data_IF_224082681051
#
_entry.id   IF_224082681051
#
_cell.length_a   1.000
_cell.length_b   1.000
_cell.length_c   1.000
_cell.angle_alpha   90.00
_cell.angle_beta   90.00
_cell.angle_gamma   90.00
#
_symmetry.space_group_name_H-M   'P 1'
#
loop_
_entity.id
_entity.type
_entity.pdbx_description
1 polymer ?
#
# COMPACT_ATOMS: atom_id res chain seq x y z
N UNK A 1 5.16 18.09 6.90
CA UNK A 1 4.72 17.32 5.94
C UNK A 1 4.63 17.07 4.80
N UNK A 2 4.76 18.74 3.80
CA UNK A 2 5.04 18.75 2.32
C UNK A 2 6.38 18.59 1.48
N UNK A 3 7.09 18.71 2.38
CA UNK A 3 8.54 18.23 1.64
C UNK A 3 8.90 16.75 2.19
N UNK A 4 8.10 15.68 2.65
CA UNK A 4 8.31 14.60 2.97
C UNK A 4 7.59 13.80 2.02
N UNK A 5 6.05 14.28 1.77
CA UNK A 5 5.59 13.97 0.50
C UNK A 5 6.36 14.29 -0.57
N UNK A 6 6.83 15.31 -0.65
CA UNK A 6 7.74 15.39 -2.04
C UNK A 6 8.72 14.74 -2.02
N UNK A 7 9.63 14.01 -0.52
CA UNK A 7 10.62 12.95 -0.72
C UNK A 7 10.08 11.53 -1.55
N UNK A 8 9.11 11.14 -0.39
CA UNK A 8 8.51 9.94 -1.08
C UNK A 8 7.44 9.49 -2.45
N UNK A 9 7.40 10.82 -2.90
CA UNK A 9 6.64 11.00 -4.39
C UNK A 9 8.06 10.74 -4.88
N UNK A 10 9.22 11.41 -4.75
CA UNK A 10 10.29 11.33 -5.58
C UNK A 10 10.95 9.92 -5.68
N UNK A 11 10.97 9.29 -4.43
CA UNK A 11 11.24 7.87 -4.23
C UNK A 11 10.57 6.69 -5.30
N UNK A 12 8.84 7.07 -5.28
CA UNK A 12 7.77 6.39 -6.05
C UNK A 12 8.59 6.75 -7.57
N UNK A 13 8.42 7.83 -7.89
CA UNK A 13 8.79 8.11 -9.00
C UNK A 13 9.97 7.89 -9.96
N UNK A 14 10.91 7.41 -9.40
CA UNK A 14 12.39 6.59 -9.61
C UNK A 14 12.61 5.56 -9.82
N UNK A 15 11.68 4.46 -9.67
CA UNK A 15 11.52 3.10 -9.92
C UNK A 15 11.13 2.69 -11.29
N UNK A 16 9.93 2.83 -11.70
CA UNK A 16 9.47 3.29 -13.19
C UNK A 16 8.48 3.92 -13.32
N UNK A 17 7.93 4.16 -14.52
CA UNK A 17 6.51 5.21 -14.80
C UNK A 17 5.32 4.95 -14.14
N UNK A 18 5.27 5.38 -13.33
CA UNK A 18 4.20 4.99 -11.73
C UNK A 18 2.80 5.65 -12.55
N UNK A 19 1.88 4.26 -12.79
CA UNK A 19 0.60 4.24 -12.86
C UNK A 19 0.17 5.79 -12.80
N UNK A 20 -0.56 5.80 -13.96
CA UNK A 20 -1.60 7.38 -14.20
C UNK A 20 -2.04 7.45 -13.07
N UNK A 21 -3.40 6.44 -12.64
CA UNK A 21 -3.95 6.87 -10.95
C UNK A 21 -3.63 6.76 -9.87
N UNK A 22 -3.98 7.36 -9.16
CA UNK A 22 -3.36 7.35 -7.77
C UNK A 22 -5.21 7.74 -6.73
N UNK A 23 -4.88 6.81 -5.96
CA UNK A 23 -5.61 7.11 -4.85
C UNK A 23 -5.55 6.73 -3.50
N UNK A 24 -5.44 8.25 -2.62
CA UNK A 24 -4.90 8.06 -1.20
C UNK A 24 -5.91 6.92 -0.34
N UNK A 25 -5.72 5.78 0.67
CA UNK A 25 -6.34 4.86 1.70
C UNK A 25 -5.65 5.27 2.64
N UNK A 26 -4.73 6.00 3.44
CA UNK A 26 -4.24 6.65 4.31
C UNK A 26 -5.60 6.85 5.62
N UNK A 27 -6.60 7.85 4.95
CA UNK A 27 -7.78 8.40 5.77
C UNK A 27 -8.15 7.00 5.93
N UNK A 28 -9.38 6.19 5.06
CA UNK A 28 -9.55 5.20 5.10
C UNK A 28 -9.12 3.64 5.91
N UNK A 29 -8.19 3.57 6.15
CA UNK A 29 -7.10 2.85 7.30
C UNK A 29 -7.11 3.60 7.96
N UNK A 30 -6.94 4.85 8.73
CA UNK A 30 -6.70 4.90 10.18
C UNK A 30 -8.34 5.33 10.71
N UNK A 31 -9.33 4.79 9.80
CA UNK A 31 -10.80 4.25 10.44
C UNK A 31 -11.26 2.98 10.43
N UNK A 32 -10.96 2.11 9.45
CA UNK A 32 -11.15 0.66 9.27
C UNK A 32 -9.77 -0.74 9.76
N UNK A 33 -8.77 0.31 10.06
CA UNK A 33 -7.60 -0.86 10.31
C UNK A 33 -6.96 -0.38 11.89
N UNK A 34 -7.07 -1.91 12.30
CA UNK A 34 -6.66 -1.53 14.10
C UNK A 34 -5.04 -1.55 13.63
N UNK A 35 -4.61 -0.95 15.13
CA UNK A 35 -3.02 -0.88 14.93
C UNK A 35 -2.13 0.30 13.82
N UNK A 36 -3.36 0.94 12.84
CA UNK A 36 -2.83 1.58 11.76
C UNK A 36 -2.96 3.32 12.30
N UNK A 37 -2.30 3.85 12.14
CA UNK A 37 -2.05 5.41 12.60
C UNK A 37 -1.37 6.39 11.98
N UNK A 38 -1.27 7.61 12.66
CA UNK A 38 -0.62 8.82 11.88
C UNK A 38 0.45 8.50 11.50
N UNK A 39 1.73 7.91 12.25
CA UNK A 39 3.34 7.23 11.97
C UNK A 39 2.75 6.87 10.45
N UNK A 40 1.83 5.67 9.61
CA UNK A 40 2.06 5.40 8.65
C UNK A 40 1.20 5.74 7.57
N UNK A 41 1.57 6.43 6.31
CA UNK A 41 0.94 6.83 5.17
C UNK A 41 1.23 5.52 4.35
N UNK A 42 -0.12 5.10 3.50
CA UNK A 42 -0.47 4.24 2.98
C UNK A 42 -1.70 4.78 1.23
N UNK A 43 -0.91 4.85 0.33
CA UNK A 43 -2.25 5.49 -0.68
C UNK A 43 -1.79 4.59 -1.92
N UNK A 44 -2.38 4.18 -3.03
CA UNK A 44 -2.42 3.09 -3.90
C UNK A 44 -2.13 4.10 -5.54
N UNK A 45 -1.63 2.90 -6.18
CA UNK A 45 -1.73 3.95 -8.24
C UNK A 45 -1.89 2.59 -8.65
N UNK A 46 -2.43 2.58 -10.19
CA UNK A 46 -2.56 1.75 -11.18
C UNK A 46 -2.46 2.27 -12.45
N UNK A 47 -1.94 1.64 -12.96
CA UNK A 47 -2.66 1.92 -14.97
C UNK A 47 -3.24 0.67 -15.45
N UNK A 48 -3.21 0.30 -16.68
CA UNK A 48 -3.87 -1.00 -16.86
C UNK A 48 -2.97 -2.36 -16.75
N UNK A 49 -1.97 -1.86 -16.45
CA UNK A 49 -1.20 -3.46 -16.35
C UNK A 49 -0.25 -3.20 -15.45
N UNK A 50 -0.72 -2.14 -14.35
CA UNK A 50 -0.31 -2.59 -12.84
C UNK A 50 -0.99 -1.78 -11.98
N UNK A 51 -0.52 -2.53 -10.54
CA UNK A 51 -1.31 -2.06 -9.31
C UNK A 51 -0.70 -2.30 -8.50
N UNK A 52 -0.51 -0.78 -7.67
CA UNK A 52 0.51 -0.94 -6.31
C UNK A 52 0.34 -0.50 -5.40
N UNK A 53 0.31 -0.97 -3.98
CA UNK A 53 -0.03 -0.14 -2.94
C UNK A 53 1.31 0.04 -2.38
N UNK A 54 1.27 1.52 -1.40
CA UNK A 54 2.50 2.52 -1.50
C UNK A 54 2.68 1.96 0.04
N UNK A 55 3.72 1.67 1.02
CA UNK A 55 3.00 1.99 2.31
C UNK A 55 4.47 2.43 2.94
N UNK A 56 3.83 2.87 3.97
CA UNK A 56 5.35 3.91 4.73
C UNK A 56 5.25 4.36 6.05
N UNK A 57 6.32 3.79 6.95
CA UNK A 57 6.56 4.12 8.42
C UNK A 57 7.38 5.11 8.58
N UNK A 58 7.26 6.10 9.63
CA UNK A 58 7.77 7.24 9.76
C UNK A 58 8.34 7.22 10.65
N UNK A 59 7.94 6.78 11.71
CA UNK A 59 8.13 6.36 13.04
C UNK A 59 10.06 5.92 13.21
N UNK A 60 11.17 7.00 13.85
CA UNK A 60 12.10 6.29 13.72
C UNK A 60 12.42 4.93 14.42
N UNK A 61 11.26 4.54 15.92
CA UNK A 61 11.75 3.50 16.92
C UNK A 61 11.07 2.53 16.33
N UNK A 62 9.57 3.14 16.10
CA UNK A 62 8.52 1.90 16.25
C UNK A 62 8.12 1.31 15.05
N UNK A 63 8.62 -0.46 15.08
CA UNK A 63 7.35 -1.13 14.23
C UNK A 63 6.15 -1.14 14.59
N UNK A 64 5.69 -1.21 13.12
CA UNK A 64 3.92 -1.30 13.30
C UNK A 64 3.68 -2.91 12.45
N UNK A 65 2.45 -3.14 12.79
CA UNK A 65 1.77 -4.64 11.91
C UNK A 65 0.56 -4.66 12.21
N UNK A 66 0.02 -4.54 10.75
CA UNK A 66 -1.95 -3.90 10.46
C UNK A 66 -2.10 -4.98 9.34
N UNK A 67 -3.56 -4.95 9.21
CA UNK A 67 -4.48 -5.64 8.12
C UNK A 67 -4.40 -4.86 7.26
N UNK A 68 -3.94 -3.96 6.36
CA UNK A 68 -4.12 -2.88 5.58
C UNK A 68 -5.32 -3.45 4.61
N UNK A 69 -6.17 -2.25 4.58
CA UNK A 69 -7.82 -2.56 3.88
C UNK A 69 -7.54 -1.68 2.15
N UNK A 70 -7.96 -2.63 1.17
CA UNK A 70 -8.61 -1.44 -0.07
C UNK A 70 -9.79 -1.00 0.29
N UNK A 71 -10.06 0.24 0.36
CA UNK A 71 -11.79 0.53 -0.10
C UNK A 71 -12.12 -0.16 -1.34
N UNK A 72 -13.61 -0.43 -1.07
CA UNK A 72 -14.48 -1.00 -1.99
C UNK A 72 -14.28 -0.35 -3.34
N UNK A 73 -14.26 0.73 -3.66
CA UNK A 73 -14.03 1.46 -4.95
C UNK A 73 -12.52 0.92 -5.94
N UNK A 74 -11.82 0.95 -4.74
CA UNK A 74 -10.27 0.36 -5.49
C UNK A 74 -10.66 -1.10 -6.17
N UNK A 75 -11.23 -1.89 -5.35
CA UNK A 75 -11.27 -3.26 -5.44
C UNK A 75 -12.18 -3.28 -6.93
N UNK A 76 -13.17 -2.36 -7.15
CA UNK A 76 -13.90 -2.42 -8.13
C UNK A 76 -13.07 -1.74 -9.49
N UNK A 77 -12.20 -0.73 -9.03
CA UNK A 77 -11.19 -0.40 -10.30
C UNK A 77 -10.35 -0.70 -10.78
N UNK A 78 -9.75 -2.08 -9.76
CA UNK A 78 -8.56 -3.12 -9.80
C UNK A 78 -9.62 -4.49 -10.36
N UNK A 79 -10.90 -4.80 -11.14
CA UNK A 79 -11.88 -5.57 -11.19
C UNK A 79 -11.38 -6.69 -10.55
N UNK A 80 -10.76 -6.38 -8.99
CA UNK A 80 -10.03 -7.68 -7.83
C UNK A 80 -11.61 -8.73 -7.62
N UNK A 81 -11.59 -9.98 -7.92
CA UNK A 81 -12.41 -10.76 -7.60
C UNK A 81 -11.70 -11.71 -6.25
N UNK A 82 -12.73 -11.96 -5.76
CA UNK A 82 -12.45 -13.30 -4.81
C UNK A 82 -11.52 -14.30 -5.06
N UNK A 83 -10.45 -14.16 -4.00
CA UNK A 83 -9.27 -14.82 -4.30
C UNK A 83 -8.53 -14.51 -3.59
N UNK A 84 -7.06 -15.02 -3.58
CA UNK A 84 -5.33 -14.75 -3.22
C UNK A 84 -4.45 -13.87 -4.26
N UNK A 85 -4.20 -12.95 -4.10
CA UNK A 85 -3.19 -12.12 -4.81
C UNK A 85 -1.77 -12.09 -4.45
N UNK A 86 -0.91 -12.91 -5.03
CA UNK A 86 0.71 -12.19 -4.50
C UNK A 86 1.19 -10.83 -5.05
N UNK A 87 1.56 -10.16 -3.64
CA UNK A 87 1.76 -8.62 -3.53
C UNK A 87 3.69 -8.71 -3.32
N UNK A 88 4.08 -8.52 -4.34
CA UNK A 88 5.74 -8.44 -3.73
C UNK A 88 6.06 -7.05 -3.90
N UNK A 89 7.17 -7.12 -3.18
CA UNK A 89 7.87 -5.74 -2.65
C UNK A 89 8.88 -5.36 -4.19
N UNK A 90 8.90 -4.07 -4.90
CA UNK A 90 9.78 -3.96 -5.87
C UNK A 90 10.61 -2.57 -5.51
N UNK A 91 10.68 -2.41 -4.11
CA UNK A 91 12.11 -1.73 -3.66
C UNK A 91 13.60 -2.55 -3.81
N UNK A 92 13.28 -3.36 -3.21
CA UNK A 92 14.61 -4.42 -2.48
C UNK A 92 14.11 -6.18 -3.29
N UNK A 93 12.82 -6.39 -3.33
CA UNK A 93 12.40 -7.28 -3.60
C UNK A 93 12.48 -8.74 -2.55
N UNK A 94 12.89 -7.82 -1.11
CA UNK A 94 12.62 -8.79 -0.12
C UNK A 94 11.59 -9.27 0.49
N UNK A 95 10.20 -8.78 0.38
CA UNK A 95 9.31 -8.92 1.11
C UNK A 95 8.04 -9.46 0.12
N UNK A 96 7.26 -10.28 0.67
CA UNK A 96 6.29 -10.71 -0.19
C UNK A 96 5.10 -11.15 0.77
N UNK A 97 3.41 -10.30 0.60
CA UNK A 97 2.41 -10.73 1.21
C UNK A 97 1.16 -11.17 0.29
N UNK A 98 0.00 -11.58 0.85
CA UNK A 98 -0.94 -12.08 0.13
C UNK A 98 -2.08 -11.12 0.60
N UNK A 99 -2.55 -10.24 -0.46
CA UNK A 99 -3.77 -9.80 -0.33
C UNK A 99 -5.23 -10.53 -0.93
N UNK A 100 -5.70 -10.55 0.40
CA UNK A 100 -6.94 -11.81 0.34
C UNK A 100 -8.39 -10.78 0.09
N UNK A 101 -9.09 -11.33 -0.92
CA UNK A 101 -10.04 -11.00 -1.69
C UNK A 101 -11.64 -11.59 -1.21
N UNK A 102 -12.35 -11.62 -0.27
CA UNK A 102 -13.36 -12.23 0.11
C UNK A 102 -14.64 -10.90 0.75
N UNK A 103 -15.76 -11.41 0.21
CA UNK A 103 -16.88 -10.40 0.49
C UNK A 103 -16.98 -8.75 0.22
N UNK A 104 -16.46 -8.16 -0.59
CA UNK A 104 -16.14 -7.08 -1.62
C UNK A 104 -15.06 -6.36 -0.15
N UNK A 105 -14.54 -7.19 0.45
CA UNK A 105 -13.13 -6.70 1.50
C UNK A 105 -12.15 -7.55 0.80
N UNK A 106 -10.88 -6.53 1.03
CA UNK A 106 -9.55 -6.73 0.10
C UNK A 106 -8.78 -6.42 1.66
N UNK A 107 -8.10 -7.59 2.07
CA UNK A 107 -7.04 -7.40 3.18
C UNK A 107 -5.84 -7.81 2.77
N UNK A 108 -4.53 -7.35 3.57
CA UNK A 108 -2.78 -7.73 3.37
C UNK A 108 -2.56 -7.39 4.46
N UNK A 109 -1.75 -8.33 5.01
CA UNK A 109 -0.65 -8.17 6.18
C UNK A 109 0.17 -7.51 5.73
N UNK A 110 0.70 -6.09 6.68
CA UNK A 110 1.88 -5.83 6.64
C UNK A 110 2.69 -5.96 7.87
N UNK A 111 3.95 -6.09 7.92
CA UNK A 111 4.47 -5.94 8.98
C UNK A 111 6.05 -5.06 8.75
N UNK A 112 5.62 -3.75 9.04
CA UNK A 112 6.76 -2.57 8.62
C UNK A 112 7.80 -1.94 9.34
N UNK A 113 8.88 -2.14 9.25
CA UNK A 113 10.08 -1.53 10.30
C UNK A 113 10.11 -0.09 10.33
N UNK A 114 11.06 0.42 11.39
CA UNK A 114 10.98 2.37 11.35
C UNK A 114 11.63 2.60 10.43
N UNK A 115 10.89 3.82 9.72
CA UNK A 115 11.82 4.72 8.40
C UNK A 115 11.50 3.40 7.00
N UNK A 116 10.81 2.22 7.33
CA UNK A 116 10.87 1.32 6.63
C UNK A 116 9.53 1.49 4.70
N UNK A 117 9.88 1.76 3.79
CA UNK A 117 8.70 1.64 2.82
C UNK A 117 8.52 0.28 2.24
N UNK A 118 7.40 -0.11 1.75
CA UNK A 118 6.94 -1.07 0.50
C UNK A 118 6.27 -0.66 -0.53
N UNK A 119 6.79 -1.20 -1.82
CA UNK A 119 6.19 -0.61 -3.04
C UNK A 119 5.62 -2.05 -3.55
N UNK A 120 4.45 -2.31 -2.77
CA UNK A 120 3.42 -3.66 -3.32
C UNK A 120 3.15 -3.91 -4.72
N UNK A 121 3.74 -4.22 -5.60
CA UNK A 121 2.95 -5.13 -6.93
C UNK A 121 2.17 -6.28 -6.64
N UNK A 122 1.12 -6.10 -7.12
CA UNK A 122 -0.27 -7.36 -7.05
C UNK A 122 -0.08 -7.89 -8.53
N UNK A 123 0.32 -9.30 -8.57
CA UNK A 123 -0.35 -10.02 -9.53
C UNK A 123 -1.45 -10.80 -9.72
#
# INVERSE_FOLDING_TARGET
LRDFYKRLLNVTINSTALAENYQDIHHYNRQHTEWYNDQVLSFVRWSDDERLMVISNFNPENTYGFELQLPENIIAEWDLKDGDYHAKDQLYNQYQSILKVSNHQAKIRIDIKPLESFILKIN
#
